data_IF_403279504707
#
_entry.id   IF_403279504707
#
_cell.length_a   1.000
_cell.length_b   1.000
_cell.length_c   1.000
_cell.angle_alpha   90.00
_cell.angle_beta   90.00
_cell.angle_gamma   90.00
#
_symmetry.space_group_name_H-M   'P 1'
#
loop_
_entity.id
_entity.type
_entity.pdbx_description
1 polymer ?
#
# COMPACT_ATOMS: atom_id res chain seq x y z
N UNK A 1 12.40 -34.06 -6.77
CA UNK A 1 12.32 -34.28 -5.10
C UNK A 1 11.42 -32.69 -4.99
N UNK A 2 10.18 -33.44 -4.63
CA UNK A 2 8.73 -32.39 -4.58
C UNK A 2 9.36 -31.60 -3.07
N UNK A 3 9.34 -30.17 -3.66
CA UNK A 3 9.57 -29.27 -2.63
C UNK A 3 8.43 -28.68 -2.12
N UNK A 4 8.58 -29.65 -0.75
CA UNK A 4 6.83 -29.28 0.02
C UNK A 4 6.88 -27.68 -0.28
N UNK A 5 6.04 -26.90 -0.08
CA UNK A 5 5.54 -25.67 0.59
C UNK A 5 4.90 -26.06 1.90
N UNK A 6 6.04 -25.90 2.71
CA UNK A 6 5.92 -25.52 4.20
C UNK A 6 4.41 -24.66 4.05
N UNK A 7 3.35 -25.45 5.14
CA UNK A 7 2.65 -24.23 5.04
C UNK A 7 3.33 -22.88 6.23
N UNK A 8 2.83 -21.90 5.75
CA UNK A 8 3.33 -20.78 6.41
C UNK A 8 2.71 -21.13 7.97
N UNK A 9 3.58 -20.68 8.84
CA UNK A 9 2.72 -21.05 10.25
C UNK A 9 2.74 -19.60 10.73
N UNK A 10 1.34 -19.13 11.48
CA UNK A 10 0.93 -18.14 11.87
C UNK A 10 0.54 -18.51 13.34
N UNK A 11 0.29 -17.47 14.40
CA UNK A 11 -0.57 -18.15 15.47
C UNK A 11 -1.87 -17.96 15.39
N UNK A 12 -2.63 -17.18 14.72
CA UNK A 12 -4.12 -17.84 14.44
C UNK A 12 -3.88 -19.42 14.20
N UNK A 13 -3.13 -19.58 12.73
CA UNK A 13 -3.04 -21.64 12.71
C UNK A 13 -2.32 -22.82 13.62
N UNK A 14 -1.64 -22.25 14.66
CA UNK A 14 -1.57 -22.85 15.96
C UNK A 14 -2.12 -22.50 16.72
N UNK A 15 -2.68 -21.68 17.33
CA UNK A 15 -4.34 -21.37 18.32
C UNK A 15 -5.60 -22.52 17.66
N UNK A 16 -5.52 -23.03 16.11
CA UNK A 16 -6.57 -23.51 15.88
C UNK A 16 -6.15 -25.14 15.99
N UNK A 17 -5.34 -24.89 15.46
CA UNK A 17 -4.60 -26.67 15.93
C UNK A 17 -4.41 -26.86 17.22
N UNK A 18 -4.37 -25.84 18.25
CA UNK A 18 -4.11 -26.51 19.41
C UNK A 18 -5.25 -27.00 20.01
N UNK A 19 -6.21 -26.04 19.72
CA UNK A 19 -8.08 -26.30 20.28
C UNK A 19 -8.82 -26.99 19.45
N UNK A 20 -8.71 -27.30 18.51
CA UNK A 20 -9.22 -28.31 17.49
C UNK A 20 -8.47 -29.94 17.57
N UNK A 21 -7.48 -29.59 17.68
CA UNK A 21 -6.78 -31.01 17.23
C UNK A 21 -5.95 -31.41 18.23
N UNK A 22 -5.16 -30.70 19.01
CA UNK A 22 -4.13 -31.08 20.13
C UNK A 22 -4.96 -31.31 21.61
N UNK A 23 -5.30 -30.86 21.73
CA UNK A 23 -6.20 -30.67 23.01
C UNK A 23 -7.00 -32.10 22.94
N UNK A 24 -7.86 -31.95 22.13
CA UNK A 24 -8.53 -33.02 22.16
C UNK A 24 -8.21 -34.65 22.40
N UNK A 25 -6.52 -34.33 21.30
CA UNK A 25 -6.05 -35.71 20.75
C UNK A 25 -5.25 -36.21 22.58
N UNK A 26 -4.83 -34.92 23.43
CA UNK A 26 -4.09 -35.22 24.79
C UNK A 26 -5.62 -35.86 25.79
N UNK A 27 -6.38 -36.00 25.00
CA UNK A 27 -7.48 -36.16 26.37
C UNK A 27 -7.49 -35.52 27.20
N UNK A 28 -7.19 -33.82 27.29
CA UNK A 28 -7.23 -32.73 28.61
C UNK A 28 -8.54 -32.21 28.13
N UNK A 29 -9.25 -32.39 29.05
CA UNK A 29 -10.54 -32.00 29.70
C UNK A 29 -10.44 -30.46 30.32
N UNK A 30 -10.44 -29.33 29.09
CA UNK A 30 -10.26 -28.42 29.69
C UNK A 30 -11.40 -27.38 29.82
N UNK A 31 -12.92 -28.00 29.38
CA UNK A 31 -13.79 -27.53 29.70
C UNK A 31 -13.92 -26.54 28.32
N UNK A 32 -14.39 -25.42 28.71
CA UNK A 32 -14.80 -24.00 27.98
C UNK A 32 -13.06 -22.80 27.81
N UNK A 33 -12.17 -23.94 28.16
CA UNK A 33 -11.14 -23.29 27.99
C UNK A 33 -10.58 -23.28 26.71
N UNK A 34 -9.32 -22.28 26.11
CA UNK A 34 -9.05 -22.01 24.89
C UNK A 34 -7.88 -21.40 24.69
N UNK A 35 -6.82 -21.86 24.17
CA UNK A 35 -5.51 -20.63 23.98
C UNK A 35 -6.20 -19.41 22.54
N UNK A 36 -5.88 -18.72 23.28
CA UNK A 36 -6.10 -17.32 22.20
C UNK A 36 -4.92 -17.20 21.16
N UNK A 37 -4.76 -16.53 20.59
CA UNK A 37 -3.78 -16.23 19.21
C UNK A 37 -2.51 -15.35 20.36
N UNK A 38 -2.32 -14.65 21.09
CA UNK A 38 -1.86 -14.32 22.37
C UNK A 38 -1.03 -14.93 22.55
N UNK A 39 -2.03 -16.27 22.86
CA UNK A 39 -0.95 -17.21 23.52
C UNK A 39 -0.30 -18.00 22.86
N UNK A 40 -1.04 -18.34 21.69
CA UNK A 40 0.38 -18.66 20.20
C UNK A 40 0.93 -18.40 20.08
N UNK A 41 1.15 -16.97 19.96
CA UNK A 41 1.89 -16.06 19.70
C UNK A 41 3.30 -15.97 20.51
N UNK A 42 3.00 -16.40 21.58
CA UNK A 42 4.07 -16.32 22.95
C UNK A 42 4.68 -17.69 22.96
N UNK A 43 3.95 -18.32 22.58
CA UNK A 43 4.42 -20.03 22.06
C UNK A 43 5.25 -20.57 21.09
N UNK A 44 4.94 -19.82 19.94
CA UNK A 44 5.64 -19.46 18.32
C UNK A 44 6.86 -18.75 19.00
N UNK A 45 7.30 -17.95 19.65
CA UNK A 45 8.08 -17.41 20.25
C UNK A 45 9.22 -18.63 21.37
N UNK A 46 8.62 -19.28 22.35
CA UNK A 46 9.21 -20.27 23.00
C UNK A 46 9.56 -20.94 21.86
N UNK A 47 8.98 -21.82 20.79
CA UNK A 47 9.33 -22.65 20.11
C UNK A 47 10.26 -22.35 18.88
N UNK A 48 11.08 -21.24 19.04
CA UNK A 48 12.09 -20.96 18.34
C UNK A 48 11.93 -20.05 17.20
N UNK A 49 10.35 -19.70 16.94
CA UNK A 49 10.40 -18.86 15.74
C UNK A 49 10.20 -17.31 16.27
N UNK A 50 10.17 -16.46 15.22
CA UNK A 50 10.76 -14.84 14.85
C UNK A 50 10.09 -14.61 13.88
N UNK A 51 9.47 -13.55 14.25
CA UNK A 51 8.33 -12.83 13.53
C UNK A 51 9.05 -11.40 12.64
N UNK A 52 9.88 -11.46 11.49
CA UNK A 52 10.62 -11.06 10.99
C UNK A 52 10.30 -10.56 9.21
N UNK A 53 11.20 -10.11 9.01
CA UNK A 53 10.59 -9.19 7.39
C UNK A 53 11.40 -10.03 6.34
N UNK A 54 10.74 -10.73 5.60
CA UNK A 54 11.16 -11.28 4.21
C UNK A 54 11.73 -10.31 3.50
N UNK A 55 13.33 -10.53 3.24
CA UNK A 55 14.31 -9.53 2.62
C UNK A 55 13.65 -10.38 1.16
N UNK A 56 13.30 -9.34 0.41
CA UNK A 56 13.25 -8.86 -1.13
C UNK A 56 14.44 -8.37 -1.25
N UNK A 57 15.30 -8.61 -2.50
CA UNK A 57 16.10 -7.73 -3.38
C UNK A 57 15.75 -6.07 -3.24
N UNK A 58 16.37 -5.42 -2.57
CA UNK A 58 15.80 -3.83 -2.86
C UNK A 58 15.96 -3.11 -3.90
N UNK A 59 14.93 -2.91 -4.96
CA UNK A 59 15.06 -1.96 -5.87
C UNK A 59 15.36 -0.72 -5.31
N UNK A 60 16.55 -0.14 -6.07
CA UNK A 60 17.05 0.85 -5.87
C UNK A 60 16.71 2.09 -7.31
N UNK A 61 15.96 2.90 -6.54
CA UNK A 61 15.22 3.85 -7.30
C UNK A 61 16.27 4.53 -8.02
N UNK A 62 16.33 4.92 -9.58
CA UNK A 62 17.40 5.49 -10.15
C UNK A 62 16.92 6.88 -9.97
N UNK A 63 16.69 7.65 -9.28
CA UNK A 63 16.07 9.05 -9.17
C UNK A 63 17.52 10.11 -8.76
N UNK A 64 18.50 9.25 -8.43
CA UNK A 64 19.80 10.38 -8.29
C UNK A 64 20.44 10.45 -9.44
N UNK A 65 20.43 10.01 -10.28
CA UNK A 65 20.97 9.87 -11.54
C UNK A 65 20.95 11.42 -12.21
N UNK A 66 22.24 12.32 -12.66
CA UNK A 66 22.17 13.67 -12.91
C UNK A 66 21.31 13.55 -14.01
N UNK A 67 20.99 13.55 -14.30
CA UNK A 67 19.86 13.53 -15.98
C UNK A 67 18.41 13.34 -15.51
N UNK A 68 18.14 13.06 -14.20
CA UNK A 68 16.63 12.66 -13.38
C UNK A 68 17.00 14.16 -12.82
N UNK A 69 18.13 14.45 -11.89
CA UNK A 69 18.25 15.53 -11.22
C UNK A 69 18.10 16.64 -12.02
N UNK A 70 18.81 16.66 -12.87
CA UNK A 70 18.74 18.49 -13.77
C UNK A 70 17.85 18.56 -14.16
N UNK A 71 16.73 16.99 -14.64
CA UNK A 71 15.31 17.57 -15.56
C UNK A 71 14.32 18.29 -14.32
N UNK A 72 14.45 17.50 -12.93
CA UNK A 72 13.43 17.79 -11.65
C UNK A 72 14.25 19.11 -11.75
N UNK A 73 14.94 19.76 -11.12
CA UNK A 73 15.57 21.18 -11.40
C UNK A 73 14.41 22.20 -12.11
N UNK A 74 14.97 22.02 -13.59
CA UNK A 74 14.36 22.71 -14.52
C UNK A 74 12.35 22.42 -14.64
N UNK A 75 11.85 20.85 -13.88
CA UNK A 75 10.14 21.41 -13.55
C UNK A 75 10.22 21.55 -12.53
N UNK A 76 10.65 22.21 -11.78
CA UNK A 76 10.45 22.76 -10.43
C UNK A 76 10.49 24.46 -10.80
N UNK A 77 11.57 25.25 -11.53
CA UNK A 77 11.57 25.87 -12.09
C UNK A 77 9.94 26.70 -12.69
N UNK A 78 9.47 25.41 -13.58
CA UNK A 78 8.52 25.83 -13.88
C UNK A 78 7.59 25.97 -12.78
N UNK A 79 7.22 25.19 -12.48
CA UNK A 79 6.00 25.07 -11.03
C UNK A 79 5.99 26.29 -10.11
N UNK A 80 7.83 27.06 -9.65
CA UNK A 80 7.11 27.42 -8.94
C UNK A 80 7.24 29.19 -9.95
N UNK A 81 7.43 29.20 -10.84
CA UNK A 81 6.95 30.20 -12.05
C UNK A 81 5.34 30.65 -12.39
N UNK A 82 4.82 29.66 -11.60
CA UNK A 82 3.43 29.03 -12.18
C UNK A 82 2.41 29.41 -10.85
N UNK A 83 3.42 29.75 -9.58
CA UNK A 83 2.63 29.89 -8.21
C UNK A 83 1.81 30.42 -8.28
N UNK A 84 1.98 32.00 -8.68
CA UNK A 84 0.77 32.97 -8.65
C UNK A 84 -0.17 33.01 -9.29
N UNK A 85 -0.13 31.67 -10.72
CA UNK A 85 -1.60 31.52 -11.24
C UNK A 85 -2.22 30.64 -10.46
N UNK A 86 -1.92 30.13 -9.28
CA UNK A 86 -2.34 29.48 -8.61
C UNK A 86 -3.09 29.62 -7.15
N UNK A 87 -4.40 29.00 -7.07
CA UNK A 87 -5.31 29.33 -5.61
C UNK A 87 -4.13 28.89 -4.51
N UNK A 88 -4.22 29.45 -3.67
CA UNK A 88 -3.43 29.31 -2.54
C UNK A 88 -4.53 28.78 -0.83
N UNK A 89 -4.06 28.18 0.09
CA UNK A 89 -4.67 27.71 1.41
C UNK A 89 -3.99 28.54 2.85
N UNK A 90 -5.28 28.88 3.56
CA UNK A 90 -4.46 29.45 4.76
C UNK A 90 -4.18 28.05 5.68
N UNK A 91 -3.05 28.68 6.45
CA UNK A 91 -2.26 27.78 6.96
C UNK A 91 -3.10 26.85 8.32
N UNK A 92 -4.04 27.81 8.87
CA UNK A 92 -4.67 27.28 9.69
C UNK A 92 -6.20 26.82 9.77
N UNK A 93 -6.90 27.98 8.66
CA UNK A 93 -8.53 27.66 8.21
C UNK A 93 -8.50 26.42 7.75
N UNK A 94 -7.39 26.38 6.21
CA UNK A 94 -7.41 25.90 5.39
C UNK A 94 -8.62 26.18 4.28
N UNK A 95 -8.52 27.75 4.21
CA UNK A 95 -9.67 28.45 3.25
C UNK A 95 -8.82 28.46 2.34
N UNK A 96 -9.84 28.62 1.25
CA UNK A 96 -9.10 28.72 -0.68
C UNK A 96 -8.25 30.26 -0.59
N UNK A 97 -7.39 30.74 -0.85
CA UNK A 97 -6.81 32.03 -1.16
C UNK A 97 -6.68 31.91 -2.91
N UNK A 98 -7.78 33.32 -3.67
CA UNK A 98 -7.92 33.23 -4.65
C UNK A 98 -6.73 33.70 -5.66
N UNK A 99 -5.57 33.54 -6.51
CA UNK A 99 -4.90 34.52 -6.98
C UNK A 99 -5.08 35.24 -7.74
N UNK A 100 -4.01 36.51 -7.38
CA UNK A 100 -4.40 38.10 -8.15
C UNK A 100 -4.34 37.99 -9.58
N UNK A 101 -4.76 38.14 -10.80
CA UNK A 101 -4.36 37.88 -12.06
C UNK A 101 -4.40 39.47 -12.94
N UNK A 102 -3.21 39.39 -13.43
CA UNK A 102 -3.15 40.55 -14.64
C UNK A 102 -3.93 40.51 -15.67
N UNK A 103 -4.01 41.29 -16.60
CA UNK A 103 -4.72 41.18 -17.55
C UNK A 103 -4.05 40.31 -18.90
N UNK A 104 -4.81 39.49 -19.52
CA UNK A 104 -4.64 37.78 -19.77
C UNK A 104 -4.32 36.96 -18.57
N UNK A 105 -3.85 37.36 -17.35
CA UNK A 105 -3.91 36.20 -16.77
C UNK A 105 -4.81 35.12 -16.73
N UNK A 106 -4.33 33.46 -16.27
CA UNK A 106 -5.48 32.76 -16.34
C UNK A 106 -5.01 31.84 -14.62
N UNK A 107 -6.46 31.97 -14.04
CA UNK A 107 -5.91 30.23 -13.23
C UNK A 107 -6.07 29.50 -13.63
N UNK A 108 -4.71 29.05 -13.11
CA UNK A 108 -4.42 27.37 -13.00
C UNK A 108 -4.51 26.79 -12.03
N UNK A 109 -5.01 25.69 -12.46
CA UNK A 109 -5.78 24.27 -11.63
C UNK A 109 -5.29 22.87 -11.80
N UNK A 110 -4.19 22.79 -10.96
CA UNK A 110 -3.25 21.82 -11.11
C UNK A 110 -4.03 20.59 -11.28
N UNK A 111 -3.75 19.56 -12.20
CA UNK A 111 -4.30 18.15 -12.36
C UNK A 111 -3.11 16.78 -12.28
N UNK A 112 -3.34 16.62 -10.87
CA UNK A 112 -2.59 15.42 -10.22
C UNK A 112 -2.76 14.32 -10.91
N UNK A 113 -2.11 13.47 -11.16
CA UNK A 113 -2.05 11.91 -11.69
C UNK A 113 -1.29 10.80 -11.40
N UNK A 114 -1.46 9.83 -10.47
CA UNK A 114 -1.00 8.93 -9.98
C UNK A 114 -1.38 7.75 -10.22
N UNK A 115 -0.46 6.44 -10.61
CA UNK A 115 -1.06 5.16 -10.94
C UNK A 115 -0.26 4.10 -9.20
N UNK A 116 -1.26 3.86 -9.54
CA UNK A 116 -1.00 2.60 -8.67
C UNK A 116 -0.99 1.26 -8.72
N UNK A 117 -0.49 0.06 -8.41
CA UNK A 117 -0.69 -1.16 -8.76
C UNK A 117 -1.00 -2.10 -7.64
N UNK A 118 -2.64 -2.65 -7.33
CA UNK A 118 -2.87 -3.37 -5.68
C UNK A 118 -2.49 -4.85 -6.20
N UNK A 119 -2.34 -5.36 -5.82
CA UNK A 119 -1.93 -7.24 -5.67
C UNK A 119 -2.60 -7.71 -4.43
N UNK A 120 -2.67 -8.85 -4.63
CA UNK A 120 -3.54 -9.63 -3.51
C UNK A 120 -2.52 -10.19 -2.45
N UNK A 121 -1.16 -10.32 -2.97
CA UNK A 121 -0.02 -10.73 -2.29
C UNK A 121 1.24 -10.20 -2.02
N UNK A 122 0.71 -8.78 -1.95
CA UNK A 122 1.68 -7.26 -1.62
C UNK A 122 1.44 -7.10 -0.09
N UNK A 123 0.32 -7.68 0.56
CA UNK A 123 0.56 -7.66 1.86
C UNK A 123 1.26 -8.47 3.05
N UNK A 124 2.09 -8.93 2.57
CA UNK A 124 2.64 -9.86 3.92
C UNK A 124 4.08 -9.67 3.94
N UNK A 125 4.48 -8.84 4.10
CA UNK A 125 6.20 -8.29 4.19
C UNK A 125 6.80 -9.42 5.52
N UNK A 126 6.16 -9.76 6.70
CA UNK A 126 6.55 -10.30 7.05
C UNK A 126 5.94 -11.40 7.66
N UNK A 127 6.68 -12.60 8.19
CA UNK A 127 6.39 -13.92 8.63
C UNK A 127 7.40 -14.25 9.77
N UNK A 128 6.66 -15.37 10.33
CA UNK A 128 7.19 -16.39 11.25
C UNK A 128 8.16 -17.05 10.38
N UNK A 129 9.12 -17.16 11.12
CA UNK A 129 10.85 -17.99 10.39
C UNK A 129 11.00 -18.64 11.39
N UNK A 130 11.61 -20.05 11.19
CA UNK A 130 12.51 -21.12 12.27
C UNK A 130 13.79 -21.06 12.15
N UNK A 131 14.96 -20.92 12.53
CA UNK A 131 16.22 -21.00 12.04
C UNK A 131 16.71 -20.37 10.92
N UNK A 132 16.37 -19.17 10.59
CA UNK A 132 16.17 -18.42 9.35
C UNK A 132 16.14 -19.27 8.15
N UNK A 133 15.26 -20.38 8.33
CA UNK A 133 14.49 -20.94 6.80
C UNK A 133 13.53 -19.78 6.93
N UNK A 134 13.27 -18.92 5.39
CA UNK A 134 12.60 -18.17 5.10
C UNK A 134 11.74 -19.26 4.05
N UNK A 135 10.23 -18.82 4.39
CA UNK A 135 9.69 -19.87 3.53
C UNK A 135 9.78 -19.52 2.26
N UNK A 136 9.38 -20.14 1.07
CA UNK A 136 9.21 -20.12 -0.36
C UNK A 136 8.02 -19.10 -0.68
N UNK A 137 7.66 -18.00 -1.06
CA UNK A 137 6.82 -17.55 -1.76
C UNK A 137 6.51 -17.70 -2.76
N UNK A 138 5.23 -17.77 -3.40
CA UNK A 138 4.94 -17.90 -4.91
C UNK A 138 5.39 -16.37 -5.44
N UNK A 139 6.57 -16.86 -6.33
CA UNK A 139 6.79 -16.35 -8.00
C UNK A 139 5.84 -15.14 -7.91
N UNK A 140 4.69 -15.12 -8.00
CA UNK A 140 3.56 -14.33 -8.44
C UNK A 140 2.54 -13.22 -7.58
N UNK A 141 2.70 -12.33 -7.24
CA UNK A 141 2.04 -11.37 -6.51
C UNK A 141 0.65 -11.54 -6.81
N UNK A 142 -0.30 -12.33 -7.47
CA UNK A 142 -1.52 -12.29 -7.86
C UNK A 142 -1.91 -11.53 -9.24
N UNK A 143 -3.43 -11.44 -9.73
CA UNK A 143 -4.06 -10.49 -10.14
C UNK A 143 -3.66 -9.10 -10.00
N UNK A 144 -2.55 -8.32 -10.73
CA UNK A 144 -2.65 -7.42 -10.34
C UNK A 144 -4.15 -6.20 -10.86
N UNK A 145 -4.50 -5.61 -9.79
CA UNK A 145 -5.43 -4.32 -10.48
C UNK A 145 -4.68 -2.76 -10.41
N UNK A 146 -4.53 -2.54 -11.51
CA UNK A 146 -4.31 -1.10 -11.99
C UNK A 146 -5.38 -0.28 -11.39
N UNK A 147 -5.17 0.77 -10.79
CA UNK A 147 -5.84 1.84 -10.31
C UNK A 147 -5.20 2.92 -10.75
N UNK A 148 -5.62 3.94 -11.87
CA UNK A 148 -4.94 5.29 -12.30
C UNK A 148 -6.09 6.81 -12.33
N UNK A 149 -6.13 7.49 -11.40
CA UNK A 149 -7.21 8.10 -11.54
C UNK A 149 -6.31 10.13 -11.44
N UNK A 150 -7.47 10.78 -11.32
CA UNK A 150 -6.47 12.38 -11.62
C UNK A 150 -7.43 12.90 -10.49
N UNK A 151 -6.71 13.98 -9.61
CA UNK A 151 -7.05 14.16 -8.63
C UNK A 151 -6.27 16.17 -8.70
N UNK A 152 -7.41 16.84 -7.77
CA UNK A 152 -6.79 18.45 -7.89
C UNK A 152 -7.06 18.93 -6.54
N UNK A 153 -6.66 20.07 -5.89
CA UNK A 153 -6.87 19.89 -4.22
C UNK A 153 -8.12 20.85 -4.62
N UNK A 154 -8.68 21.24 -5.19
CA UNK A 154 -9.94 21.82 -5.22
C UNK A 154 -10.77 21.04 -4.86
N UNK A 155 -11.16 20.38 -5.74
CA UNK A 155 -12.33 19.24 -5.68
C UNK A 155 -11.91 17.67 -5.73
N UNK A 156 -11.10 17.83 -5.34
CA UNK A 156 -10.33 16.09 -5.05
C UNK A 156 -10.34 15.41 -6.14
N UNK A 157 -11.21 14.21 -6.47
CA UNK A 157 -10.96 13.21 -7.32
C UNK A 157 -12.06 13.91 -8.66
N UNK A 158 -11.11 14.35 -9.78
CA UNK A 158 -12.10 14.27 -10.93
C UNK A 158 -13.13 13.44 -11.59
N UNK A 159 -14.38 13.64 -10.89
CA UNK A 159 -15.99 12.48 -11.43
C UNK A 159 -16.17 13.22 -12.84
N UNK A 160 -16.63 13.11 -13.70
CA UNK A 160 -18.10 13.22 -14.24
C UNK A 160 -19.06 13.25 -13.71
N UNK A 161 -20.45 14.03 -13.69
CA UNK A 161 -21.36 14.24 -13.11
C UNK A 161 -22.32 13.09 -14.26
N UNK A 162 -23.38 12.45 -13.45
CA UNK A 162 -24.29 11.73 -14.38
C UNK A 162 -24.75 12.34 -15.72
N UNK A 163 -24.93 13.66 -15.83
CA UNK A 163 -24.82 14.37 -16.71
C UNK A 163 -24.00 14.10 -18.26
N UNK A 164 -22.27 14.25 -17.83
CA UNK A 164 -21.51 14.20 -18.47
C UNK A 164 -21.08 13.06 -19.16
N UNK A 165 -21.20 11.75 -18.29
CA UNK A 165 -20.52 10.55 -18.55
C UNK A 165 -21.87 9.91 -20.01
N UNK A 166 -22.96 10.42 -20.44
CA UNK A 166 -23.37 10.30 -21.87
C UNK A 166 -22.68 10.86 -23.13
N UNK A 167 -21.99 12.35 -22.44
CA UNK A 167 -21.45 12.53 -23.35
C UNK A 167 -20.31 12.19 -23.97
N UNK A 168 -19.77 11.77 -22.48
CA UNK A 168 -18.28 11.54 -22.81
C UNK A 168 -18.23 10.17 -23.19
N UNK A 169 -19.24 8.81 -22.82
CA UNK A 169 -19.21 7.71 -23.39
C UNK A 169 -19.35 7.19 -25.38
N UNK A 170 -20.24 8.64 -25.64
CA UNK A 170 -20.72 8.79 -26.90
C UNK A 170 -19.37 9.39 -28.13
N UNK A 171 -18.01 9.58 -27.17
CA UNK A 171 -16.97 9.91 -28.09
C UNK A 171 -15.79 9.03 -27.59
N UNK A 172 -16.04 7.77 -26.94
CA UNK A 172 -15.17 7.18 -26.94
C UNK A 172 -15.29 5.54 -27.86
#
# INVERSE_FOLDING_TARGET
LITHLTPQITPHKLQREVNNTIIPALGLDLGKATISESSARRWLKKLGYEYTVAKKGVYVDSHERPDVVAYREKFLAIVAASEHLRATYDDKTLEIIEPTLSEGEKKHVPLHHDESIFRPNEMQQRVWIKNGNMPLRKKGLGRAIHVSDWITEETGRLTLSDAQVPFVLSRL
#
